data_IF_165158184952
#
_entry.id   IF_165158184952
#
_cell.length_a   1.000
_cell.length_b   1.000
_cell.length_c   1.000
_cell.angle_alpha   90.00
_cell.angle_beta   90.00
_cell.angle_gamma   90.00
#
_symmetry.space_group_name_H-M   'P 1'
#
loop_
_entity.id
_entity.type
_entity.pdbx_description
1 polymer ?
#
# COMPACT_ATOMS: atom_id res chain seq x y z
N UNK A 1 18.43 -20.37 49.09
CA UNK A 1 19.76 -20.89 48.92
C UNK A 1 19.27 -21.98 48.12
N UNK A 2 19.88 -22.04 46.99
CA UNK A 2 20.02 -23.24 46.13
C UNK A 2 19.68 -23.74 45.20
N UNK A 3 19.01 -23.46 43.70
CA UNK A 3 19.38 -23.45 42.65
C UNK A 3 19.81 -24.57 42.21
N UNK A 4 19.30 -24.71 41.12
CA UNK A 4 20.05 -26.04 39.40
C UNK A 4 19.05 -25.66 38.55
N UNK A 5 19.64 -24.56 37.76
CA UNK A 5 20.27 -24.64 36.20
C UNK A 5 19.38 -26.03 34.82
N UNK A 6 18.86 -25.79 33.93
CA UNK A 6 19.26 -25.89 32.30
C UNK A 6 18.35 -26.81 32.02
N UNK A 7 17.42 -26.17 31.23
CA UNK A 7 17.72 -27.58 29.93
C UNK A 7 16.94 -26.73 28.22
N UNK A 8 18.08 -26.63 27.29
CA UNK A 8 18.16 -26.29 26.08
C UNK A 8 17.16 -27.14 25.22
N UNK A 9 16.24 -27.54 24.67
CA UNK A 9 16.49 -28.82 23.61
C UNK A 9 15.30 -27.94 22.19
N UNK A 10 16.23 -28.04 21.10
CA UNK A 10 15.94 -27.67 19.82
C UNK A 10 15.59 -28.76 19.23
N UNK A 11 14.45 -29.08 18.59
CA UNK A 11 14.19 -29.93 17.64
C UNK A 11 12.80 -29.39 16.84
N UNK A 12 13.29 -29.26 15.98
CA UNK A 12 12.10 -29.89 14.16
C UNK A 12 11.74 -30.72 13.67
N UNK A 13 10.65 -31.12 13.42
CA UNK A 13 10.31 -32.02 12.34
C UNK A 13 8.61 -31.73 12.02
N UNK A 14 8.63 -31.30 10.74
CA UNK A 14 7.95 -31.94 9.40
C UNK A 14 6.44 -32.27 9.31
N UNK A 15 5.78 -31.85 9.00
CA UNK A 15 4.54 -31.92 8.28
C UNK A 15 3.92 -33.62 8.03
N UNK A 16 2.86 -33.79 8.32
CA UNK A 16 1.43 -34.54 7.49
C UNK A 16 0.61 -34.79 8.49
N UNK A 17 -0.79 -34.27 8.22
CA UNK A 17 -2.21 -35.06 8.52
C UNK A 17 -3.39 -34.14 7.89
N UNK A 18 -3.95 -34.65 7.19
CA UNK A 18 -5.19 -33.68 6.32
C UNK A 18 -6.31 -34.49 7.15
N UNK A 19 -7.53 -33.96 8.33
CA UNK A 19 -8.88 -34.32 8.52
C UNK A 19 -9.43 -33.03 8.53
N UNK A 20 -10.53 -33.07 7.62
CA UNK A 20 -11.41 -31.94 8.13
C UNK A 20 -12.31 -31.72 9.32
N UNK A 21 -12.34 -29.90 9.28
CA UNK A 21 -13.58 -29.82 10.61
C UNK A 21 -13.58 -28.45 10.51
N UNK A 22 -14.65 -28.00 9.73
CA UNK A 22 -15.12 -26.46 9.55
C UNK A 22 -14.34 -26.04 10.76
N UNK A 23 -14.06 -25.17 11.37
CA UNK A 23 -13.73 -23.92 13.06
C UNK A 23 -13.67 -23.06 12.18
N UNK A 24 -14.28 -21.86 12.61
CA UNK A 24 -13.97 -20.56 11.82
C UNK A 24 -12.43 -20.18 12.94
N UNK A 25 -11.78 -19.73 11.93
CA UNK A 25 -10.52 -19.29 12.07
C UNK A 25 -10.90 -18.30 12.50
N UNK A 26 -11.30 -17.45 13.73
CA UNK A 26 -10.59 -15.95 14.23
C UNK A 26 -9.37 -15.65 13.51
N UNK A 27 -8.78 -14.71 12.72
CA UNK A 27 -7.31 -14.24 13.06
C UNK A 27 -7.60 -13.20 13.59
N UNK A 28 -7.11 -13.37 14.74
CA UNK A 28 -6.56 -12.52 15.76
C UNK A 28 -5.43 -11.74 15.39
N UNK A 29 -5.30 -10.90 14.16
CA UNK A 29 -3.88 -9.94 14.13
C UNK A 29 -3.64 -9.64 15.19
N UNK A 30 -2.37 -9.84 15.87
CA UNK A 30 -2.16 -9.64 16.86
C UNK A 30 -1.22 -7.88 16.28
N UNK A 31 -2.21 -7.22 16.77
CA UNK A 31 -1.44 -5.61 17.21
C UNK A 31 -0.12 -5.57 17.41
N UNK A 32 0.76 -5.57 17.05
CA UNK A 32 1.84 -4.62 17.96
C UNK A 32 1.48 -4.31 18.93
N UNK A 33 2.00 -4.58 20.41
CA UNK A 33 1.82 -3.52 21.13
C UNK A 33 2.98 -1.96 20.88
N UNK A 34 2.44 -0.96 21.08
CA UNK A 34 3.30 0.15 20.36
C UNK A 34 4.03 0.32 21.76
N UNK A 35 4.73 0.01 21.94
CA UNK A 35 6.14 0.19 23.01
C UNK A 35 6.18 1.45 22.67
N UNK A 36 5.55 2.71 23.08
CA UNK A 36 6.41 4.22 22.94
C UNK A 36 7.87 3.93 23.69
N UNK A 37 8.73 3.65 23.06
CA UNK A 37 9.84 3.90 23.24
C UNK A 37 10.32 5.61 22.51
N UNK A 38 10.35 6.33 23.58
CA UNK A 38 11.07 7.62 23.51
C UNK A 38 12.38 7.25 23.26
N UNK A 39 13.11 8.50 22.12
CA UNK A 39 14.46 7.55 21.94
C UNK A 39 15.09 8.80 23.36
N UNK A 40 15.49 7.94 24.30
CA UNK A 40 16.30 8.47 25.58
C UNK A 40 17.38 9.13 24.89
N UNK A 41 17.57 10.79 25.12
CA UNK A 41 18.37 11.02 25.30
C UNK A 41 19.93 10.52 26.01
N UNK A 42 20.18 9.80 25.18
CA UNK A 42 21.26 8.71 25.57
C UNK A 42 22.51 9.96 25.67
N UNK A 43 22.82 10.59 26.85
CA UNK A 43 23.75 10.83 27.31
C UNK A 43 25.18 10.88 27.34
N UNK A 44 25.13 9.19 26.60
CA UNK A 44 26.41 8.31 26.92
C UNK A 44 27.43 8.50 25.33
N UNK A 45 28.81 8.96 26.29
CA UNK A 45 29.63 9.24 24.92
C UNK A 45 29.37 8.07 23.72
N UNK A 46 29.17 8.60 22.48
CA UNK A 46 29.20 8.16 21.03
C UNK A 46 30.42 6.52 21.36
N UNK A 47 29.89 5.48 21.63
CA UNK A 47 30.00 4.43 21.38
C UNK A 47 30.55 4.31 20.03
N UNK A 48 31.49 4.45 19.54
CA UNK A 48 31.59 4.26 18.30
C UNK A 48 32.12 2.49 18.22
N UNK A 49 30.57 2.06 17.32
CA UNK A 49 30.48 0.44 16.68
C UNK A 49 31.78 0.86 15.71
N UNK A 50 32.20 -0.41 15.62
CA UNK A 50 33.87 -0.90 14.82
C UNK A 50 32.79 -0.08 13.45
N UNK A 51 33.14 0.58 12.84
CA UNK A 51 32.98 1.45 11.23
C UNK A 51 33.12 0.46 10.44
N UNK A 52 32.08 -0.09 9.43
CA UNK A 52 32.32 -0.75 8.37
C UNK A 52 33.85 -0.84 7.66
N UNK A 53 34.12 -1.85 7.92
CA UNK A 53 35.39 -1.66 6.53
C UNK A 53 34.84 -1.54 5.34
N UNK A 54 35.44 -0.37 3.92
CA UNK A 54 34.66 -0.33 2.92
C UNK A 54 34.89 -1.57 2.13
N UNK A 55 35.61 -2.88 2.26
CA UNK A 55 35.41 -4.41 1.84
C UNK A 55 34.15 -5.03 1.81
N UNK A 56 33.73 -4.34 3.22
CA UNK A 56 32.40 -4.68 4.34
C UNK A 56 31.28 -4.37 3.57
N UNK A 57 31.22 -3.03 3.28
CA UNK A 57 29.98 -1.98 3.10
C UNK A 57 30.12 -2.59 1.53
N UNK A 58 30.95 -2.45 0.92
CA UNK A 58 30.80 -3.15 -0.73
C UNK A 58 30.46 -4.19 -0.92
N UNK A 59 30.56 -5.19 0.04
CA UNK A 59 30.47 -6.35 -0.21
C UNK A 59 28.59 -7.21 0.10
N UNK A 60 28.77 -6.24 0.93
CA UNK A 60 27.06 -6.00 1.47
C UNK A 60 25.93 -5.03 0.62
N UNK A 61 26.56 -4.14 0.12
CA UNK A 61 25.80 -3.71 -0.66
C UNK A 61 25.79 -4.19 -2.20
N UNK A 62 26.24 -5.01 -2.61
CA UNK A 62 26.40 -5.92 -3.85
C UNK A 62 25.71 -7.07 -3.37
N UNK A 63 25.80 -7.47 -2.52
CA UNK A 63 24.64 -8.23 -1.67
C UNK A 63 23.12 -7.96 -2.23
N UNK A 64 22.65 -6.81 -1.89
CA UNK A 64 21.52 -6.07 -1.32
C UNK A 64 20.94 -5.75 -2.56
N UNK A 65 22.15 -5.50 -3.46
CA UNK A 65 21.55 -4.90 -4.78
C UNK A 65 21.35 -6.33 -5.86
N UNK A 66 21.74 -7.07 -5.41
CA UNK A 66 21.39 -8.61 -5.94
C UNK A 66 20.16 -9.23 -5.68
N UNK A 67 19.58 -9.44 -4.44
CA UNK A 67 18.69 -9.46 -3.63
C UNK A 67 17.40 -8.87 -4.59
N UNK A 68 17.47 -7.46 -4.20
CA UNK A 68 16.46 -6.35 -4.65
C UNK A 68 16.32 -6.87 -6.06
N UNK A 69 17.25 -6.52 -6.98
CA UNK A 69 16.96 -7.01 -8.48
C UNK A 69 16.35 -8.47 -8.95
N UNK A 70 16.26 -9.47 -7.67
CA UNK A 70 16.10 -11.01 -7.54
C UNK A 70 14.21 -10.78 -7.44
N UNK A 71 14.04 -9.85 -6.34
CA UNK A 71 12.63 -9.27 -5.83
C UNK A 71 11.83 -9.00 -7.06
N UNK A 72 12.90 -7.55 -7.79
CA UNK A 72 11.96 -7.65 -8.94
C UNK A 72 11.59 -8.09 -9.79
N UNK A 73 12.81 -8.87 -10.42
CA UNK A 73 12.39 -10.26 -11.30
C UNK A 73 11.57 -10.99 -11.35
N UNK A 74 11.19 -11.65 -9.06
CA UNK A 74 10.28 -12.23 -8.84
C UNK A 74 8.48 -11.64 -8.90
N UNK A 75 8.62 -10.35 -8.46
CA UNK A 75 7.26 -9.47 -8.87
C UNK A 75 7.21 -9.56 -10.28
N UNK A 76 7.93 -9.41 -11.23
CA UNK A 76 7.13 -9.50 -12.18
C UNK A 76 6.90 -10.51 -12.69
N UNK A 77 7.76 -11.82 -12.45
CA UNK A 77 6.99 -12.98 -13.02
C UNK A 77 5.55 -13.46 -12.04
N UNK A 78 5.11 -13.18 -10.72
CA UNK A 78 3.96 -13.07 -10.53
C UNK A 78 2.88 -12.44 -11.01
N UNK A 79 3.20 -11.14 -11.17
CA UNK A 79 2.07 -10.87 -12.21
C UNK A 79 2.54 -11.22 -13.78
N UNK A 80 2.98 -11.42 -13.91
CA UNK A 80 2.61 -12.39 -15.42
C UNK A 80 1.97 -13.79 -15.13
N UNK A 81 2.32 -14.42 -13.87
CA UNK A 81 1.44 -15.58 -13.66
C UNK A 81 -0.11 -15.48 -13.17
N UNK A 82 -0.51 -14.04 -12.68
CA UNK A 82 -1.43 -13.94 -12.48
C UNK A 82 -2.76 -14.54 -12.89
N UNK A 83 -3.93 -15.19 -12.19
CA UNK A 83 -4.63 -15.74 -12.56
C UNK A 83 -5.84 -15.26 -11.44
N UNK A 84 -7.02 -14.98 -12.08
CA UNK A 84 -8.14 -15.73 -11.35
C UNK A 84 -8.73 -17.14 -10.55
N UNK A 85 -8.36 -17.09 -9.71
CA UNK A 85 -9.02 -18.54 -9.47
C UNK A 85 -9.99 -19.04 -9.36
N UNK A 86 -10.43 -20.36 -9.80
CA UNK A 86 -11.41 -21.29 -9.75
C UNK A 86 -12.13 -21.09 -8.64
N UNK A 87 -13.37 -21.44 -8.15
CA UNK A 87 -13.94 -21.23 -6.89
C UNK A 87 -15.54 -21.77 -7.35
N UNK A 88 -15.50 -23.39 -6.85
CA UNK A 88 -16.71 -24.31 -7.27
C UNK A 88 -17.60 -24.18 -6.00
N UNK A 89 -16.55 -23.50 -5.11
CA UNK A 89 -17.39 -23.55 -3.41
C UNK A 89 -18.79 -22.47 -3.46
N UNK A 90 -17.90 -21.66 -3.89
CA UNK A 90 -19.15 -19.85 -4.72
C UNK A 90 -20.27 -20.70 -5.33
N UNK A 91 -19.68 -21.53 -6.39
CA UNK A 91 -20.84 -21.30 -7.76
C UNK A 91 -21.68 -22.33 -7.40
N UNK A 92 -21.46 -22.93 -6.33
CA UNK A 92 -23.13 -23.92 -5.83
C UNK A 92 -24.01 -23.33 -5.09
N UNK A 93 -23.88 -22.21 -3.58
CA UNK A 93 -24.17 -21.40 -3.76
C UNK A 93 -25.02 -19.73 -4.28
N UNK A 94 -24.58 -19.32 -5.15
CA UNK A 94 -24.43 -18.35 -5.84
C UNK A 94 -25.80 -18.63 -6.43
N UNK A 95 -26.40 -17.13 -7.28
CA UNK A 95 -27.16 -16.73 -7.83
C UNK A 95 -26.76 -16.49 -9.28
N UNK A 96 -26.85 -17.12 -10.25
CA UNK A 96 -25.91 -17.11 -11.16
C UNK A 96 -27.10 -16.20 -11.99
N UNK A 97 -26.53 -14.90 -12.39
CA UNK A 97 -26.91 -13.40 -13.15
C UNK A 97 -27.70 -13.62 -14.51
N UNK A 98 -27.40 -14.71 -15.27
CA UNK A 98 -27.92 -15.23 -16.58
C UNK A 98 -29.45 -15.81 -15.93
N UNK A 99 -29.06 -16.06 -15.36
CA UNK A 99 -30.91 -17.09 -14.61
C UNK A 99 -31.86 -15.63 -14.43
N UNK A 100 -31.28 -14.46 -14.29
CA UNK A 100 -31.75 -13.15 -13.84
C UNK A 100 -32.10 -12.23 -14.69
N UNK A 101 -32.05 -12.36 -16.38
CA UNK A 101 -31.74 -11.69 -18.28
C UNK A 101 -30.36 -11.12 -18.03
N UNK A 102 -29.20 -10.99 -17.08
CA UNK A 102 -28.35 -10.50 -17.57
C UNK A 102 -27.71 -11.38 -18.75
N UNK A 103 -26.74 -10.65 -20.08
CA UNK A 103 -26.80 -11.62 -21.40
C UNK A 103 -25.44 -11.49 -21.16
N UNK A 104 -24.13 -10.53 -20.73
CA UNK A 104 -22.94 -10.81 -20.65
C UNK A 104 -22.14 -10.95 -22.44
N UNK A 105 -22.96 -10.38 -22.62
CA UNK A 105 -23.16 -10.62 -24.67
C UNK A 105 -21.74 -9.17 -24.97
N UNK A 106 -21.50 -8.63 -24.62
CA UNK A 106 -20.81 -7.08 -24.86
C UNK A 106 -21.21 -5.90 -25.43
N UNK A 107 -22.48 -6.42 -25.36
CA UNK A 107 -23.66 -5.75 -26.34
C UNK A 107 -24.66 -5.35 -25.52
N UNK A 108 -25.51 -5.75 -25.32
CA UNK A 108 -26.79 -5.62 -23.99
C UNK A 108 -25.96 -4.40 -23.06
N UNK A 109 -26.82 -3.48 -22.72
CA UNK A 109 -26.68 -2.96 -21.73
C UNK A 109 -27.95 -4.02 -20.26
N UNK A 110 -26.51 -4.50 -19.52
CA UNK A 110 -26.89 -5.27 -17.99
C UNK A 110 -26.93 -4.29 -17.18
N UNK A 111 -26.74 -3.22 -17.19
CA UNK A 111 -27.35 -2.38 -15.58
C UNK A 111 -28.15 -2.63 -14.99
N UNK A 112 -29.44 -2.20 -15.60
CA UNK A 112 -30.77 -2.60 -15.34
C UNK A 112 -31.23 -3.78 -14.46
N UNK A 113 -30.92 -4.67 -15.13
CA UNK A 113 -30.81 -6.19 -15.01
C UNK A 113 -30.19 -6.28 -13.78
N UNK A 114 -28.68 -6.04 -13.46
CA UNK A 114 -28.47 -6.13 -12.13
C UNK A 114 -28.62 -5.67 -11.07
N UNK A 115 -28.89 -4.10 -11.41
CA UNK A 115 -29.41 -3.42 -10.57
C UNK A 115 -30.95 -4.02 -9.79
N UNK A 116 -31.52 -4.79 -10.69
CA UNK A 116 -33.14 -5.17 -10.28
C UNK A 116 -32.60 -6.14 -9.56
N UNK A 117 -31.49 -7.19 -9.88
CA UNK A 117 -31.17 -8.61 -9.45
C UNK A 117 -30.49 -8.34 -7.85
N UNK A 118 -29.81 -7.20 -7.31
CA UNK A 118 -29.68 -6.29 -6.34
C UNK A 118 -30.81 -6.37 -5.19
N UNK A 119 -31.20 -5.59 -5.83
CA UNK A 119 -32.68 -4.64 -5.21
C UNK A 119 -33.24 -6.31 -4.63
N UNK A 120 -34.03 -7.87 -5.57
CA UNK A 120 -34.47 -8.58 -5.24
C UNK A 120 -33.85 -9.12 -4.32
N UNK A 121 -32.34 -9.88 -3.88
CA UNK A 121 -31.97 -10.33 -3.60
C UNK A 121 -32.09 -10.29 -1.88
N UNK A 122 -32.08 -11.39 -1.31
CA UNK A 122 -31.90 -10.77 0.34
C UNK A 122 -30.66 -10.16 0.41
N UNK A 123 -30.44 -9.74 1.65
CA UNK A 123 -28.99 -9.43 2.32
C UNK A 123 -28.18 -10.72 2.45
N UNK A 124 -26.71 -10.37 1.97
CA UNK A 124 -25.52 -11.30 2.00
C UNK A 124 -25.76 -12.37 0.78
N UNK A 125 -26.70 -12.04 -0.01
CA UNK A 125 -26.20 -13.07 -0.86
C UNK A 125 -24.89 -13.24 -1.57
N UNK A 126 -24.61 -14.47 -2.21
CA UNK A 126 -23.62 -14.77 -3.70
C UNK A 126 -24.33 -14.35 -4.80
N UNK A 127 -23.47 -13.40 -5.77
CA UNK A 127 -23.84 -13.49 -7.03
C UNK A 127 -23.11 -13.87 -8.11
N UNK A 128 -23.13 -14.52 -8.78
CA UNK A 128 -22.30 -15.59 -9.59
C UNK A 128 -22.51 -14.80 -10.83
N UNK A 129 -21.20 -14.38 -11.54
CA UNK A 129 -21.15 -13.75 -13.08
C UNK A 129 -20.48 -14.95 -13.63
N UNK A 130 -20.88 -15.61 -14.94
CA UNK A 130 -20.06 -16.39 -15.36
C UNK A 130 -19.45 -16.01 -16.49
N UNK A 131 -18.19 -16.34 -17.21
CA UNK A 131 -17.65 -16.05 -17.75
C UNK A 131 -18.62 -15.36 -19.44
N UNK A 132 -18.25 -14.30 -19.63
CA UNK A 132 -18.73 -12.99 -20.33
C UNK A 132 -18.52 -11.39 -20.11
N UNK A 133 -19.13 -10.68 -21.38
CA UNK A 133 -18.61 -9.54 -21.10
C UNK A 133 -19.83 -8.73 -20.87
N UNK A 134 -20.13 -8.40 -19.54
CA UNK A 134 -21.86 -7.37 -19.15
C UNK A 134 -21.11 -6.00 -19.12
N UNK A 135 -21.85 -5.30 -20.11
CA UNK A 135 -21.76 -4.05 -20.37
C UNK A 135 -22.44 -3.22 -18.81
N UNK A 136 -21.46 -2.95 -18.51
CA UNK A 136 -22.35 -1.82 -17.30
C UNK A 136 -21.84 -0.65 -17.18
N UNK A 137 -22.35 0.75 -17.93
CA UNK A 137 -22.23 1.60 -17.93
C UNK A 137 -22.66 3.10 -16.43
N UNK A 138 -23.08 1.73 -15.10
CA UNK A 138 -23.53 2.75 -14.01
C UNK A 138 -24.72 3.49 -14.30
N UNK A 139 -24.86 3.85 -13.17
CA UNK A 139 -24.94 3.03 -11.77
C UNK A 139 -25.61 2.28 -11.21
N UNK A 140 -24.54 1.77 -10.48
CA UNK A 140 -24.65 0.51 -9.73
C UNK A 140 -24.56 0.93 -8.29
N UNK A 141 -26.28 0.60 -7.88
CA UNK A 141 -26.04 0.76 -6.16
C UNK A 141 -25.80 -0.33 -5.36
N UNK A 142 -25.13 -0.06 -4.29
CA UNK A 142 -25.13 -1.54 -3.51
C UNK A 142 -25.13 -0.67 -1.95
N UNK A 143 -26.23 -1.20 -1.42
CA UNK A 143 -26.49 -0.76 0.18
C UNK A 143 -26.73 -2.02 0.86
N UNK A 144 -26.71 -3.04 0.77
CA UNK A 144 -26.77 -4.29 1.70
C UNK A 144 -25.23 -5.06 1.45
N UNK A 145 -25.65 -6.19 2.24
CA UNK A 145 -24.30 -7.29 2.28
C UNK A 145 -24.31 -7.82 0.78
N UNK A 146 -23.57 -8.28 0.50
CA UNK A 146 -23.33 -9.24 -0.86
C UNK A 146 -22.04 -9.44 -1.14
N UNK A 147 -21.85 -10.39 -1.87
CA UNK A 147 -20.69 -11.27 -2.53
C UNK A 147 -20.87 -11.07 -4.45
N UNK A 148 -19.83 -10.34 -5.05
CA UNK A 148 -20.03 -10.04 -6.28
C UNK A 148 -19.02 -11.18 -6.80
N UNK A 149 -18.93 -12.13 -7.07
CA UNK A 149 -18.02 -13.52 -7.99
C UNK A 149 -17.79 -13.98 -9.44
N UNK A 150 -16.76 -13.41 -10.23
CA UNK A 150 -16.50 -14.20 -11.40
C UNK A 150 -15.70 -14.72 -11.35
N UNK A 151 -15.55 -15.66 -12.09
CA UNK A 151 -14.43 -16.74 -12.73
C UNK A 151 -13.83 -15.70 -14.09
N UNK A 152 -12.65 -16.50 -14.63
CA UNK A 152 -11.81 -16.22 -15.21
C UNK A 152 -12.49 -16.19 -16.71
N UNK A 153 -12.06 -14.85 -16.96
CA UNK A 153 -13.12 -14.38 -18.26
C UNK A 153 -14.41 -13.73 -18.43
N UNK A 154 -14.58 -13.06 -17.01
CA UNK A 154 -15.44 -12.57 -16.47
C UNK A 154 -15.38 -10.91 -16.72
N UNK A 155 -16.12 -9.97 -17.53
CA UNK A 155 -14.99 -8.69 -17.76
C UNK A 155 -16.73 -7.87 -16.98
N UNK A 156 -16.54 -6.75 -16.45
CA UNK A 156 -17.45 -5.50 -16.18
C UNK A 156 -16.99 -4.36 -17.77
N UNK A 157 -17.54 -4.42 -19.13
CA UNK A 157 -17.20 -3.48 -19.80
C UNK A 157 -18.15 -2.46 -19.45
N UNK A 158 -17.12 -1.36 -18.91
CA UNK A 158 -17.12 0.17 -18.57
C UNK A 158 -16.78 0.96 -19.41
N UNK A 159 -16.63 0.60 -20.33
CA UNK A 159 -15.83 1.49 -21.45
C UNK A 159 -16.83 3.13 -21.57
N UNK A 160 -18.28 2.64 -21.59
CA UNK A 160 -19.29 4.07 -21.88
C UNK A 160 -19.91 4.55 -20.62
N UNK A 161 -18.45 4.42 -19.46
CA UNK A 161 -19.73 4.41 -18.18
C UNK A 161 -19.28 6.99 -18.02
N UNK A 162 -20.72 7.33 -17.38
CA UNK A 162 -20.04 8.58 -17.57
C UNK A 162 -20.01 8.98 -16.01
N UNK A 163 -20.07 8.14 -15.29
CA UNK A 163 -20.40 8.33 -13.63
C UNK A 163 -19.84 7.50 -13.14
N UNK A 164 -19.64 7.35 -11.58
CA UNK A 164 -19.28 6.21 -10.76
C UNK A 164 -19.89 5.28 -10.92
N UNK A 165 -18.97 4.12 -10.93
CA UNK A 165 -19.76 3.09 -12.18
C UNK A 165 -20.64 1.93 -10.35
N UNK A 166 -19.90 1.49 -9.78
CA UNK A 166 -20.26 1.03 -8.16
C UNK A 166 -19.94 2.25 -7.60
N UNK A 167 -21.42 2.50 -6.51
CA UNK A 167 -21.81 3.10 -5.57
C UNK A 167 -21.95 2.26 -4.22
N UNK A 168 -21.42 2.41 -3.32
CA UNK A 168 -21.73 1.33 -2.56
C UNK A 168 -21.48 2.48 -0.65
N UNK A 169 -22.72 1.96 -0.32
CA UNK A 169 -23.83 2.36 0.56
C UNK A 169 -23.47 4.23 0.53
N UNK A 170 -23.62 4.91 -0.18
CA UNK A 170 -23.33 6.10 -0.87
C UNK A 170 -24.53 7.03 0.21
N UNK A 171 -25.36 6.66 1.08
CA UNK A 171 -26.12 6.78 1.47
C UNK A 171 -25.88 6.64 3.35
N UNK A 172 -24.65 5.84 4.05
CA UNK A 172 -24.07 5.80 4.74
C UNK A 172 -24.31 6.70 5.72
N UNK A 173 -23.44 6.33 6.83
CA UNK A 173 -23.12 7.43 8.27
C UNK A 173 -22.55 6.28 8.92
N UNK A 174 -21.75 7.24 10.25
CA UNK A 174 -21.43 6.76 11.11
C UNK A 174 -22.10 5.89 11.67
N UNK A 175 -23.52 5.95 12.29
CA UNK A 175 -24.58 4.97 12.54
C UNK A 175 -25.26 3.69 11.24
N UNK A 176 -25.06 4.01 9.99
CA UNK A 176 -25.28 2.61 9.71
C UNK A 176 -24.26 2.24 8.48
N UNK A 177 -23.37 2.24 9.15
CA UNK A 177 -22.32 1.75 8.29
C UNK A 177 -22.30 0.13 7.49
N UNK A 178 -22.05 -0.31 6.26
CA UNK A 178 -22.46 -1.12 5.57
C UNK A 178 -21.52 -2.41 5.94
N UNK A 179 -21.22 -3.43 6.08
CA UNK A 179 -20.65 -4.63 6.60
C UNK A 179 -21.07 -5.77 5.34
N UNK A 180 -19.77 -6.14 5.16
CA UNK A 180 -19.72 -7.61 4.34
C UNK A 180 -19.82 -7.52 2.97
N UNK A 181 -19.08 -6.13 1.86
CA UNK A 181 -19.44 -6.54 0.68
C UNK A 181 -18.24 -7.04 0.55
N UNK A 182 -17.77 -8.29 -0.71
CA UNK A 182 -16.78 -8.66 -0.94
C UNK A 182 -17.32 -8.71 -2.68
N UNK A 183 -16.10 -8.45 -3.55
CA UNK A 183 -15.92 -8.02 -5.38
C UNK A 183 -14.52 -9.10 -5.41
N UNK A 184 -15.05 -10.09 -5.99
CA UNK A 184 -13.60 -11.08 -6.86
C UNK A 184 -13.84 -11.93 -8.02
N UNK A 185 -12.42 -11.56 -8.43
CA UNK A 185 -12.63 -12.61 -9.73
C UNK A 185 -13.42 -12.16 -11.10
N UNK A 186 -13.14 -10.91 -11.03
CA UNK A 186 -14.08 -9.79 -11.95
C UNK A 186 -12.83 -8.83 -12.87
N UNK A 187 -12.67 -8.78 -14.23
CA UNK A 187 -12.13 -7.45 -14.95
C UNK A 187 -13.38 -6.45 -14.67
N UNK A 188 -12.84 -5.19 -14.58
CA UNK A 188 -13.26 -4.13 -14.70
C UNK A 188 -12.51 -2.76 -15.98
N UNK A 189 -13.12 -3.25 -17.22
CA UNK A 189 -12.77 -2.19 -18.21
C UNK A 189 -13.52 -1.11 -18.27
N UNK A 190 -12.45 0.14 -17.84
CA UNK A 190 -12.55 1.32 -17.49
C UNK A 190 -13.30 2.14 -18.63
N UNK A 191 -13.41 3.74 -18.61
CA UNK A 191 -14.10 4.05 -19.86
C UNK A 191 -12.48 4.91 -20.38
N UNK A 192 -11.46 4.70 -19.79
CA UNK A 192 -10.10 5.11 -20.60
C UNK A 192 -9.75 5.69 -19.44
N UNK A 193 -7.97 6.46 -19.67
CA UNK A 193 -7.43 7.53 -19.09
C UNK A 193 -8.10 8.92 -19.76
N UNK A 194 -7.43 9.46 -18.56
CA UNK A 194 -8.29 11.22 -18.65
C UNK A 194 -9.84 10.71 -18.68
N UNK A 195 -10.75 10.29 -17.56
CA UNK A 195 -11.93 9.94 -17.82
C UNK A 195 -12.24 9.97 -16.16
N UNK A 196 -13.31 10.97 -16.21
CA UNK A 196 -13.92 11.30 -14.29
C UNK A 196 -14.12 10.20 -13.72
N UNK A 197 -14.84 9.19 -14.19
CA UNK A 197 -15.09 7.82 -13.75
C UNK A 197 -14.74 7.06 -12.29
N UNK A 198 -15.29 6.43 -11.39
CA UNK A 198 -14.35 5.74 -10.37
C UNK A 198 -15.22 4.59 -10.43
N UNK A 199 -14.60 3.41 -10.84
CA UNK A 199 -14.97 1.81 -11.20
C UNK A 199 -15.61 1.56 -9.12
N UNK A 200 -15.29 2.10 -8.20
CA UNK A 200 -15.66 1.22 -6.85
C UNK A 200 -15.65 2.31 -6.18
N UNK A 201 -16.64 3.22 -5.49
CA UNK A 201 -16.65 4.03 -4.96
C UNK A 201 -17.68 3.55 -3.48
N UNK A 202 -16.87 3.52 -2.92
CA UNK A 202 -17.25 2.94 -1.24
C UNK A 202 -17.66 4.27 -0.25
N UNK A 203 -18.32 3.89 0.65
CA UNK A 203 -18.74 5.25 1.39
C UNK A 203 -19.48 4.13 3.29
N UNK A 204 -18.64 4.56 3.90
CA UNK A 204 -18.64 4.20 5.29
C UNK A 204 -18.98 2.25 5.08
N UNK A 205 -18.56 2.28 5.10
CA UNK A 205 -17.87 0.11 4.79
C UNK A 205 -17.66 -0.33 6.14
N UNK A 206 -17.48 -1.58 6.40
CA UNK A 206 -17.32 -1.61 7.61
C UNK A 206 -16.67 -3.79 6.64
N UNK A 207 -15.37 -4.35 6.93
CA UNK A 207 -15.51 -5.53 6.32
C UNK A 207 -15.27 -5.38 4.84
N UNK A 208 -14.60 -4.54 3.75
CA UNK A 208 -15.12 -4.61 2.76
C UNK A 208 -13.80 -4.99 1.84
N UNK A 209 -13.73 -6.30 1.52
CA UNK A 209 -13.02 -7.11 0.42
C UNK A 209 -12.98 -7.23 -0.95
N UNK A 210 -11.87 -6.63 -1.50
CA UNK A 210 -11.42 -6.75 -3.31
C UNK A 210 -9.90 -7.55 -3.28
N UNK A 211 -10.73 -8.77 -3.78
CA UNK A 211 -9.34 -9.72 -4.61
C UNK A 211 -9.52 -10.40 -5.69
N UNK A 212 -8.10 -10.40 -6.38
CA UNK A 212 -8.33 -10.99 -7.94
C UNK A 212 -9.26 -10.41 -8.71
N UNK A 213 -8.91 -9.03 -8.88
CA UNK A 213 -9.86 -8.63 -9.30
C UNK A 213 -8.85 -7.46 -10.26
N UNK A 214 -9.11 -7.48 -11.66
CA UNK A 214 -8.40 -6.48 -12.42
C UNK A 214 -8.82 -5.40 -12.91
N UNK A 215 -8.59 -3.99 -12.58
CA UNK A 215 -8.93 -2.63 -13.25
C UNK A 215 -7.96 -2.21 -14.25
N UNK A 216 -8.63 -1.96 -15.34
CA UNK A 216 -7.58 -1.75 -16.83
C UNK A 216 -8.55 -0.48 -17.14
N UNK A 217 -7.45 0.49 -17.65
CA UNK A 217 -7.85 1.50 -18.11
C UNK A 217 -8.97 2.57 -17.78
N UNK A 218 -8.62 3.13 -16.48
CA UNK A 218 -9.06 4.18 -16.43
C UNK A 218 -8.71 5.56 -15.60
N UNK A 219 -9.34 6.66 -15.82
CA UNK A 219 -8.51 7.73 -15.19
C UNK A 219 -8.70 8.35 -14.12
N UNK A 220 -10.08 8.65 -13.39
CA UNK A 220 -9.86 8.83 -11.93
C UNK A 220 -9.11 8.02 -11.07
N UNK A 221 -10.47 7.28 -10.44
CA UNK A 221 -10.47 6.05 -9.89
C UNK A 221 -10.48 4.59 -9.61
N UNK A 222 -9.28 3.75 -9.38
CA UNK A 222 -10.38 2.43 -9.47
C UNK A 222 -10.58 2.24 -8.16
N UNK A 223 -10.13 2.28 -7.40
CA UNK A 223 -11.09 2.73 -5.72
C UNK A 223 -10.93 3.45 -4.96
N UNK A 224 -12.18 3.85 -4.54
CA UNK A 224 -12.38 5.06 -3.43
C UNK A 224 -13.09 4.29 -2.34
N UNK A 225 -12.13 4.42 -1.20
CA UNK A 225 -12.16 3.99 0.41
C UNK A 225 -12.62 5.46 1.28
N UNK A 226 -13.97 5.42 1.05
CA UNK A 226 -14.16 6.89 1.78
C UNK A 226 -14.64 6.16 2.97
N UNK A 227 -13.99 6.86 4.41
CA UNK A 227 -14.79 6.71 6.00
C UNK A 227 -15.08 5.15 6.32
N UNK A 228 -14.42 4.38 5.33
CA UNK A 228 -14.29 2.82 5.37
C UNK A 228 -13.34 2.31 6.04
N UNK A 229 -14.54 1.14 7.19
CA UNK A 229 -13.16 0.26 8.19
C UNK A 229 -12.45 -0.82 8.00
N UNK A 230 -11.61 -1.45 8.37
CA UNK A 230 -11.41 -3.33 8.10
C UNK A 230 -11.62 -3.10 6.44
N UNK A 231 -10.93 -2.67 5.63
CA UNK A 231 -10.97 -2.97 4.34
C UNK A 231 -9.45 -3.93 3.98
N UNK A 232 -9.79 -4.71 3.03
CA UNK A 232 -9.07 -5.61 1.99
C UNK A 232 -8.74 -5.57 0.72
N UNK A 233 -7.35 -5.15 0.34
CA UNK A 233 -7.66 -5.35 -1.16
C UNK A 233 -6.04 -6.30 -1.37
N UNK A 234 -6.75 -6.92 -1.86
CA UNK A 234 -5.47 -8.14 -2.15
C UNK A 234 -5.55 -8.73 -3.41
N UNK A 235 -4.65 -9.42 -4.06
CA UNK A 235 -4.13 -10.41 -5.19
C UNK A 235 -4.65 -9.46 -6.61
N UNK A 236 -4.76 -8.43 -6.55
CA UNK A 236 -5.36 -7.79 -7.88
C UNK A 236 -4.63 -6.56 -8.64
N UNK A 237 -5.18 -6.74 -9.70
CA UNK A 237 -4.29 -5.49 -10.51
C UNK A 237 -4.91 -4.45 -11.33
N UNK A 238 -3.90 -3.28 -11.02
CA UNK A 238 -4.60 -2.15 -11.59
C UNK A 238 -3.45 -1.45 -12.66
N UNK A 239 -4.17 -1.92 -13.92
CA UNK A 239 -3.30 -1.82 -14.66
C UNK A 239 -3.61 -0.37 -15.87
N UNK A 240 -2.55 0.34 -16.01
CA UNK A 240 -3.22 1.92 -16.68
C UNK A 240 -3.84 2.90 -15.77
N UNK A 241 -3.87 2.89 -14.61
CA UNK A 241 -5.17 3.92 -13.96
C UNK A 241 -4.10 5.66 -13.71
N UNK A 242 -4.78 6.34 -14.70
CA UNK A 242 -3.85 7.58 -14.72
C UNK A 242 -4.98 8.48 -15.36
N UNK A 243 -4.88 10.00 -14.79
CA UNK A 243 -5.22 11.74 -15.00
C UNK A 243 -4.26 12.69 -15.34
N UNK A 244 -4.85 13.46 -16.19
CA UNK A 244 -3.60 14.48 -15.28
C UNK A 244 -3.98 15.37 -14.13
N UNK A 245 -3.23 15.60 -12.87
CA UNK A 245 -3.96 15.79 -12.10
C UNK A 245 -4.65 15.02 -11.00
N UNK A 246 -5.02 13.98 -11.37
CA UNK A 246 -6.17 13.07 -10.83
C UNK A 246 -5.54 11.52 -11.08
N UNK A 247 -6.27 10.45 -10.53
CA UNK A 247 -5.61 9.35 -11.24
C UNK A 247 -5.37 8.64 -9.51
N UNK A 248 -5.93 7.68 -9.20
CA UNK A 248 -5.84 6.87 -7.95
C UNK A 248 -5.61 5.64 -8.69
N UNK A 249 -4.97 4.55 -8.14
CA UNK A 249 -5.47 2.74 -8.01
C UNK A 249 -6.26 3.01 -6.68
N UNK A 250 -5.96 3.35 -5.75
CA UNK A 250 -6.74 3.17 -4.38
C UNK A 250 -6.47 4.66 -3.86
N UNK A 251 -7.71 5.15 -3.26
CA UNK A 251 -7.62 6.33 -2.87
C UNK A 251 -8.54 5.96 -1.66
N UNK A 252 -7.66 6.53 -0.41
CA UNK A 252 -8.57 6.31 0.73
C UNK A 252 -8.61 7.51 1.63
N UNK A 253 -10.16 8.20 2.09
CA UNK A 253 -9.96 9.04 2.64
C UNK A 253 -11.24 9.16 3.85
N UNK A 254 -10.91 10.20 4.72
CA UNK A 254 -11.90 10.72 5.57
C UNK A 254 -11.49 9.92 6.98
N UNK A 255 -12.75 9.21 7.34
CA UNK A 255 -12.10 8.38 8.50
C UNK A 255 -11.78 7.15 8.36
N UNK A 256 -10.93 6.72 7.48
CA UNK A 256 -10.95 5.47 6.96
C UNK A 256 -9.74 5.13 8.09
N UNK A 257 -10.33 3.34 8.42
CA UNK A 257 -9.32 2.93 9.55
C UNK A 257 -8.72 1.64 9.64
N UNK A 258 -7.79 1.16 9.39
CA UNK A 258 -7.41 -0.11 9.55
C UNK A 258 -7.87 -0.94 7.93
N UNK A 259 -6.70 -0.03 7.11
CA UNK A 259 -6.99 -0.57 5.68
C UNK A 259 -5.46 -1.23 5.62
N UNK A 260 -5.32 -2.67 4.62
CA UNK A 260 -4.87 -3.39 4.58
C UNK A 260 -4.98 -3.44 2.73
N UNK A 261 -3.68 -3.11 2.62
CA UNK A 261 -3.31 -3.65 0.56
C UNK A 261 -1.94 -4.11 0.63
N UNK A 262 -2.47 -5.66 -0.08
CA UNK A 262 -1.17 -6.50 -0.11
C UNK A 262 -1.12 -7.11 -1.40
N UNK A 263 -0.26 -8.05 -1.87
CA UNK A 263 -0.23 -8.48 -3.04
C UNK A 263 -0.56 -7.98 -4.28
N UNK A 264 -1.32 -7.00 -4.58
CA UNK A 264 -1.37 -6.04 -5.55
C UNK A 264 -0.29 -6.07 -6.66
N UNK A 265 -0.31 -5.63 -8.03
CA UNK A 265 0.04 -5.22 -9.46
C UNK A 265 -0.27 -3.67 -9.55
N UNK A 266 0.53 -3.14 -9.40
CA UNK A 266 -0.03 -1.50 -9.95
C UNK A 266 1.29 -1.32 -11.45
N UNK A 267 0.63 -1.38 -11.95
CA UNK A 267 1.06 -1.82 -13.44
C UNK A 267 0.99 -0.81 -15.00
N UNK A 268 1.98 -0.77 -16.23
CA UNK A 268 1.63 -0.43 -16.59
C UNK A 268 2.04 1.72 -16.66
N UNK A 269 0.91 1.91 -16.22
CA UNK A 269 0.90 3.33 -15.61
C UNK A 269 0.29 3.72 -14.05
N UNK A 270 0.74 4.78 -14.06
CA UNK A 270 -0.07 4.96 -12.42
C UNK A 270 0.22 6.79 -12.24
N UNK A 271 -0.67 7.33 -11.86
CA UNK A 271 -0.39 8.41 -11.20
C UNK A 271 0.16 8.79 -9.47
N UNK A 272 -0.92 8.11 -9.03
CA UNK A 272 -0.90 8.10 -7.64
C UNK A 272 -1.12 6.68 -7.30
N UNK A 273 -0.07 5.54 -7.13
CA UNK A 273 -1.00 3.96 -7.23
C UNK A 273 -1.70 4.14 -5.79
N UNK A 274 -1.22 3.78 -4.31
CA UNK A 274 -2.09 4.13 -3.25
C UNK A 274 -2.50 5.52 -2.85
N UNK A 275 -2.86 6.44 -2.28
CA UNK A 275 -2.78 7.46 -1.71
C UNK A 275 -4.01 7.70 -1.04
N UNK A 276 -4.08 8.39 0.33
CA UNK A 276 -4.74 9.01 1.14
C UNK A 276 -4.37 10.33 1.60
N UNK A 277 -5.98 10.98 2.07
CA UNK A 277 -5.96 12.22 2.56
C UNK A 277 -7.53 12.78 2.60
N UNK A 278 -7.87 13.85 2.86
CA UNK A 278 -9.45 14.58 2.84
C UNK A 278 -9.81 15.41 2.08
N UNK A 279 -10.40 15.90 1.53
CA UNK A 279 -10.75 17.46 0.84
C UNK A 279 -11.70 18.07 1.85
N UNK A 280 -12.23 16.92 3.14
CA UNK A 280 -13.36 17.23 3.90
C UNK A 280 -12.39 18.92 4.86
N UNK A 281 -12.69 19.80 4.72
CA UNK A 281 -11.77 21.12 5.72
C UNK A 281 -12.34 20.83 7.51
N UNK A 282 -13.78 20.26 7.92
CA UNK A 282 -14.57 20.21 9.21
C UNK A 282 -14.14 18.81 9.56
N UNK A 283 -13.04 17.84 9.20
CA UNK A 283 -12.95 16.36 10.00
C UNK A 283 -11.92 17.01 10.81
N UNK A 284 -12.28 16.70 12.05
CA UNK A 284 -11.41 16.90 13.36
C UNK A 284 -9.86 15.77 12.88
N UNK A 285 -8.66 15.99 13.46
CA UNK A 285 -7.52 15.47 13.58
C UNK A 285 -7.89 13.46 13.77
N UNK A 286 -7.98 13.70 14.89
CA UNK A 286 -8.06 12.13 15.83
C UNK A 286 -9.00 11.30 14.68
N UNK A 287 -10.01 12.39 13.79
CA UNK A 287 -10.94 11.44 13.01
C UNK A 287 -10.37 11.27 11.33
N UNK A 288 -9.07 11.55 10.77
CA UNK A 288 -8.69 11.76 9.71
C UNK A 288 -7.89 9.85 9.82
N UNK A 289 -7.53 9.75 8.74
CA UNK A 289 -7.02 8.56 7.78
C UNK A 289 -6.10 8.13 8.73
N UNK A 290 -6.35 6.58 9.52
CA UNK A 290 -5.58 5.38 10.28
C UNK A 290 -5.23 4.57 9.64
N UNK A 291 -4.14 4.08 10.48
CA UNK A 291 -3.99 2.50 10.20
C UNK A 291 -4.26 2.03 9.23
N UNK A 292 -3.17 2.85 8.02
CA UNK A 292 -3.30 1.78 6.59
C UNK A 292 -1.64 1.25 6.61
N UNK A 293 -1.47 0.00 6.33
CA UNK A 293 -0.90 -0.92 6.11
C UNK A 293 -0.40 -1.14 4.66
N UNK A 294 0.48 -0.88 3.67
CA UNK A 294 0.95 -1.32 2.34
C UNK A 294 1.71 -2.46 2.21
N UNK A 295 1.60 -3.98 2.09
CA UNK A 295 2.48 -5.14 2.38
C UNK A 295 2.67 -5.26 0.82
N UNK A 296 3.88 -5.86 0.64
CA UNK A 296 4.36 -6.74 -0.42
C UNK A 296 3.42 -6.52 -1.98
N UNK A 297 3.68 -5.36 -2.40
CA UNK A 297 2.90 -5.21 -3.46
C UNK A 297 3.80 -4.71 -4.53
N UNK A 298 3.51 -5.17 -5.78
CA UNK A 298 4.58 -4.38 -7.00
C UNK A 298 3.84 -3.33 -7.65
N UNK A 299 4.67 -2.26 -7.31
CA UNK A 299 4.91 -1.01 -8.07
C UNK A 299 5.24 -0.87 -9.35
N UNK A 300 5.00 -0.02 -11.25
CA UNK A 300 6.03 0.37 -11.73
C UNK A 300 5.07 1.71 -12.65
N UNK A 301 5.97 2.23 -12.95
CA UNK A 301 5.88 3.34 -14.04
C UNK A 301 4.86 4.19 -13.44
N UNK A 302 5.11 5.06 -12.02
CA UNK A 302 4.54 5.68 -11.72
C UNK A 302 5.07 7.26 -12.05
N UNK A 303 3.56 7.94 -12.76
CA UNK A 303 4.09 9.54 -12.53
C UNK A 303 4.65 10.60 -11.43
N UNK A 304 3.85 9.67 -10.31
CA UNK A 304 4.01 10.38 -9.67
C UNK A 304 4.64 9.76 -8.15
N UNK A 305 4.08 9.46 -6.96
CA UNK A 305 4.28 8.66 -6.09
C UNK A 305 3.69 6.95 -6.02
N UNK A 306 4.35 6.10 -5.74
CA UNK A 306 3.83 4.38 -5.86
C UNK A 306 2.98 4.63 -4.54
N UNK A 307 3.25 5.06 -3.14
CA UNK A 307 2.61 5.30 -2.30
C UNK A 307 2.91 7.07 -1.61
N UNK A 308 1.56 7.37 -1.77
CA UNK A 308 1.35 8.98 -0.69
C UNK A 308 0.32 8.99 0.35
N UNK A 309 0.71 9.95 1.49
CA UNK A 309 0.10 10.54 2.33
C UNK A 309 -0.14 11.83 2.38
N UNK A 310 -1.44 12.47 1.61
CA UNK A 310 -1.61 13.67 1.45
C UNK A 310 -2.04 14.37 2.79
N UNK A 311 -2.06 16.15 2.94
CA UNK A 311 -2.56 16.11 4.09
C UNK A 311 -4.08 16.86 4.07
N UNK A 312 -4.62 16.01 5.32
CA UNK A 312 -4.22 15.69 6.25
C UNK A 312 -4.81 14.24 6.51
N UNK A 313 -3.77 13.65 7.28
CA UNK A 313 -3.41 12.48 7.62
C UNK A 313 -2.74 11.88 8.84
N UNK A 314 -3.29 10.88 9.66
CA UNK A 314 -2.89 10.88 11.11
C UNK A 314 -1.96 9.70 11.25
N UNK A 315 -2.17 8.68 10.98
CA UNK A 315 -1.44 7.22 10.10
C UNK A 315 -1.94 6.41 11.90
N UNK A 316 -1.12 5.71 11.85
CA UNK A 316 0.30 4.96 11.02
C UNK A 316 0.29 4.75 9.89
N UNK A 317 0.99 4.61 9.39
CA UNK A 317 1.41 4.18 7.76
C UNK A 317 2.64 2.98 8.20
N UNK A 318 2.46 2.11 7.62
CA UNK A 318 3.27 0.78 7.16
C UNK A 318 3.91 0.36 5.70
N UNK A 319 4.35 0.74 5.44
CA UNK A 319 5.08 0.56 4.13
C UNK A 319 5.80 -0.57 3.75
N UNK A 320 5.44 -1.83 4.32
CA UNK A 320 6.54 -2.80 4.22
C UNK A 320 6.93 -3.97 2.87
N UNK A 321 8.10 -4.31 2.46
CA UNK A 321 8.25 -5.46 1.88
C UNK A 321 7.66 -5.20 0.00
N UNK A 322 7.51 -3.93 -0.41
CA UNK A 322 6.78 -3.72 -1.36
C UNK A 322 8.26 -3.49 -2.59
N UNK A 323 7.88 -4.13 -3.87
CA UNK A 323 8.65 -3.23 -5.13
C UNK A 323 8.56 -2.84 -5.80
N UNK A 324 9.01 -1.28 -6.18
CA UNK A 324 8.98 -0.07 -6.65
C UNK A 324 9.80 0.13 -7.68
N UNK A 325 9.31 0.07 -9.25
CA UNK A 325 10.21 0.40 -10.28
C UNK A 325 10.19 1.53 -10.81
N UNK A 326 10.71 2.22 -11.65
CA UNK A 326 10.38 3.06 -12.19
C UNK A 326 9.29 4.59 -12.04
N UNK A 327 9.56 4.60 -10.74
CA UNK A 327 8.41 5.26 -9.87
C UNK A 327 9.25 6.88 -10.18
N UNK A 328 8.27 7.99 -10.34
CA UNK A 328 8.60 9.14 -9.50
C UNK A 328 9.57 9.35 -8.38
N UNK A 329 8.24 9.03 -7.27
CA UNK A 329 8.97 8.34 -6.23
C UNK A 329 8.54 7.17 -5.81
N UNK A 330 9.10 6.87 -4.83
CA UNK A 330 8.42 5.14 -4.13
C UNK A 330 7.77 5.51 -2.99
N UNK A 331 7.98 5.90 -2.45
CA UNK A 331 7.09 6.62 -1.02
C UNK A 331 7.07 7.99 -0.58
N UNK A 332 5.84 8.77 -0.55
CA UNK A 332 6.06 10.56 -0.38
C UNK A 332 4.60 10.18 0.82
N UNK A 333 5.17 10.63 2.28
CA UNK A 333 4.22 10.94 3.29
C UNK A 333 4.40 11.90 3.65
N UNK A 334 3.44 12.81 3.52
CA UNK A 334 3.37 14.25 4.30
C UNK A 334 3.08 14.33 5.22
N UNK A 335 2.40 13.46 6.20
CA UNK A 335 1.89 13.31 7.51
C UNK A 335 1.74 12.05 7.91
N UNK A 336 1.16 11.96 9.67
CA UNK A 336 1.34 10.87 10.44
C UNK A 336 2.50 10.15 10.02
N UNK A 337 2.34 9.29 11.12
CA UNK A 337 3.49 8.49 11.68
C UNK A 337 3.98 7.23 10.91
N UNK A 338 5.16 6.99 10.22
CA UNK A 338 5.86 5.88 9.14
C UNK A 338 6.77 5.15 9.80
N UNK A 339 6.59 3.49 8.96
CA UNK A 339 7.09 2.64 9.59
C UNK A 339 7.12 1.63 7.85
N UNK A 340 8.63 2.13 7.43
CA UNK A 340 8.74 2.10 6.23
C UNK A 340 10.14 0.92 5.86
N UNK A 341 9.85 -0.33 5.59
CA UNK A 341 10.62 -1.37 5.99
C UNK A 341 10.78 -2.43 5.26
N UNK A 342 12.08 -2.59 4.55
CA UNK A 342 12.67 -4.12 3.78
C UNK A 342 11.92 -4.04 2.40
N UNK A 343 11.26 -2.55 1.81
CA UNK A 343 11.21 -2.19 0.65
C UNK A 343 11.92 -2.29 -0.56
N UNK A 344 12.32 -2.82 -1.64
CA UNK A 344 13.04 -2.76 -2.70
C UNK A 344 12.32 -1.55 -3.98
N UNK A 345 13.40 -0.46 -4.00
CA UNK A 345 13.12 0.60 -4.76
C UNK A 345 14.13 1.07 -5.97
N UNK A 346 13.34 0.59 -7.54
CA UNK A 346 14.37 0.47 -8.44
C UNK A 346 14.19 1.87 -9.46
N UNK A 347 15.27 1.97 -10.22
CA UNK A 347 15.45 3.41 -10.97
C UNK A 347 14.10 4.06 -10.67
N UNK A 348 13.83 4.06 -9.42
CA UNK A 348 13.09 5.73 -9.07
C UNK A 348 13.63 6.94 -9.00
N UNK A 349 13.23 8.14 -9.24
CA UNK A 349 14.27 9.45 -9.21
C UNK A 349 14.02 9.81 -7.63
N UNK A 350 13.17 9.64 -6.89
CA UNK A 350 13.62 9.59 -5.30
C UNK A 350 13.24 8.50 -4.31
N UNK A 351 13.69 7.89 -3.30
CA UNK A 351 13.23 6.80 -3.26
C UNK A 351 11.95 6.98 -1.97
N UNK A 352 12.49 7.29 -0.61
CA UNK A 352 11.69 8.06 0.28
C UNK A 352 11.50 9.25 1.01
N UNK A 353 10.63 9.96 0.66
CA UNK A 353 10.46 11.48 0.75
C UNK A 353 8.92 11.28 2.46
N UNK A 354 9.78 11.93 3.29
CA UNK A 354 8.98 12.13 4.45
C UNK A 354 8.69 14.01 4.85
N UNK A 355 8.36 14.56 4.10
CA UNK A 355 8.49 16.43 3.79
C UNK A 355 7.00 16.40 4.57
N UNK A 356 7.43 17.52 5.61
CA UNK A 356 6.37 18.40 5.54
C UNK A 356 6.58 20.05 6.34
N UNK A 357 6.60 20.98 5.44
CA UNK A 357 6.84 22.13 5.13
C UNK A 357 5.91 23.11 5.75
N UNK A 358 5.07 22.58 6.78
CA UNK A 358 3.65 23.12 7.31
C UNK A 358 3.36 22.66 9.05
N UNK A 359 4.10 21.62 9.18
CA UNK A 359 3.61 21.55 10.32
C UNK A 359 4.53 21.30 11.73
N UNK A 360 4.29 21.93 12.81
CA UNK A 360 5.17 21.73 13.95
C UNK A 360 5.76 20.16 14.05
N UNK A 361 6.96 20.35 13.55
CA UNK A 361 7.56 18.91 13.70
C UNK A 361 7.79 18.27 15.06
N UNK A 362 7.82 18.71 16.08
CA UNK A 362 7.60 18.50 17.50
C UNK A 362 6.51 18.31 17.65
N UNK A 363 4.97 17.99 17.34
CA UNK A 363 3.72 18.33 17.62
C UNK A 363 2.85 16.84 16.49
N UNK A 364 4.09 16.03 15.92
CA UNK A 364 3.74 14.56 16.26
C UNK A 364 4.75 13.85 17.92
N UNK A 365 3.21 13.57 18.03
CA UNK A 365 3.67 13.03 19.60
C UNK A 365 5.04 11.58 19.96
N UNK A 366 5.05 11.43 20.98
CA UNK A 366 5.99 10.38 21.08
C UNK A 366 6.85 9.31 20.23
N UNK A 367 6.16 9.35 18.98
CA UNK A 367 6.41 8.32 18.19
C UNK A 367 7.67 8.72 17.06
N UNK A 368 7.78 7.54 17.16
CA UNK A 368 9.63 7.43 15.78
C UNK A 368 9.24 6.92 14.44
N UNK A 369 9.14 7.95 14.06
CA UNK A 369 9.13 7.50 12.29
C UNK A 369 10.39 6.16 11.87
N UNK A 370 10.45 5.35 11.15
CA UNK A 370 11.11 4.66 11.16
C UNK A 370 11.22 4.30 9.45
N UNK A 371 12.15 4.44 9.10
CA UNK A 371 13.21 4.14 7.50
C UNK A 371 14.38 3.09 7.90
N UNK A 372 13.79 1.52 7.61
CA UNK A 372 14.47 0.59 8.06
C UNK A 372 15.04 -0.57 6.51
N UNK A 373 16.35 -1.18 6.86
CA UNK A 373 16.51 -2.10 5.59
C UNK A 373 15.63 -1.85 4.22
N UNK A 374 15.56 -0.86 4.27
CA UNK A 374 15.13 -0.58 2.79
C UNK A 374 16.52 -0.59 1.48
N UNK A 375 16.45 -1.20 0.43
CA UNK A 375 17.23 -1.49 -0.83
C UNK A 375 17.09 -0.59 -1.75
N UNK A 376 17.86 0.54 -2.08
CA UNK A 376 17.13 1.42 -3.30
C UNK A 376 18.64 1.49 -4.28
N UNK A 377 17.78 1.14 -5.45
CA UNK A 377 19.01 1.27 -7.07
C UNK A 377 18.60 2.06 -7.99
N UNK A 378 19.62 2.60 -8.53
CA UNK A 378 19.78 4.05 -9.18
C UNK A 378 18.79 4.77 -9.37
N UNK A 379 18.63 5.22 -7.79
CA UNK A 379 18.03 6.44 -7.40
C UNK A 379 18.39 7.82 -8.46
N UNK A 380 17.74 8.80 -8.94
CA UNK A 380 18.17 10.00 -9.52
C UNK A 380 18.56 11.42 -8.74
N UNK A 381 17.71 11.58 -7.51
CA UNK A 381 17.86 12.85 -6.42
C UNK A 381 18.22 12.45 -5.55
N UNK A 382 17.50 11.70 -4.69
CA UNK A 382 17.61 11.46 -3.06
C UNK A 382 16.91 10.50 -2.81
N UNK A 383 18.01 9.39 -2.13
CA UNK A 383 17.18 7.83 -1.86
C UNK A 383 16.07 8.23 -0.73
N UNK A 384 17.03 8.82 0.32
CA UNK A 384 15.74 9.62 1.57
C UNK A 384 15.92 10.86 1.66
N UNK A 385 14.89 11.59 2.02
CA UNK A 385 14.84 12.65 2.11
C UNK A 385 13.90 13.24 2.93
N UNK A 386 13.91 13.76 3.99
CA UNK A 386 13.64 13.89 5.44
C UNK A 386 13.89 15.35 6.11
N UNK A 387 12.04 15.76 6.63
CA UNK A 387 12.53 17.27 7.26
C UNK A 387 11.50 17.21 8.68
N UNK A 388 10.86 15.88 9.48
CA UNK A 388 10.41 15.65 10.51
C UNK A 388 11.48 15.18 11.74
N UNK A 389 11.01 15.59 12.69
CA UNK A 389 11.88 14.84 14.23
C UNK A 389 11.41 13.61 14.59
N UNK A 390 12.44 12.78 15.69
CA UNK A 390 12.13 11.34 16.22
C UNK A 390 12.05 10.40 15.08
N UNK A 391 12.98 10.46 14.06
CA UNK A 391 12.82 9.68 13.23
C UNK A 391 14.65 8.73 13.42
N UNK A 392 14.19 7.51 13.25
CA UNK A 392 15.29 6.48 12.92
C UNK A 392 15.45 6.06 11.39
N UNK A 393 16.39 5.82 10.82
CA UNK A 393 16.93 5.42 9.37
C UNK A 393 18.00 4.71 9.66
N UNK A 394 17.63 3.60 9.21
CA UNK A 394 19.08 2.11 9.55
C UNK A 394 18.82 1.34 8.50
N UNK A 395 19.85 1.07 8.93
CA UNK A 395 20.40 -0.31 7.61
C UNK A 395 20.50 0.01 6.04
N UNK A 396 19.67 0.92 5.72
CA UNK A 396 19.22 1.31 4.34
C UNK A 396 20.44 0.94 3.77
N UNK A 397 19.99 0.33 2.12
CA UNK A 397 21.46 0.47 1.30
C UNK A 397 21.09 0.76 0.08
N UNK A 398 22.00 1.87 -0.29
CA UNK A 398 20.77 2.96 -1.42
C UNK A 398 22.30 3.38 -2.39
N UNK A 399 22.07 2.55 -3.90
CA UNK A 399 23.04 3.63 -4.75
C UNK A 399 22.26 4.59 -5.68
N UNK A 400 23.10 5.25 -5.99
CA UNK A 400 22.52 6.86 -6.67
C UNK A 400 23.17 6.64 -7.95
N UNK A 401 22.86 7.57 -9.27
CA UNK A 401 23.55 8.19 -10.20
C UNK A 401 24.58 8.70 -10.44
N UNK A 402 25.41 8.93 -9.59
CA UNK A 402 26.11 10.01 -9.22
C UNK A 402 25.70 11.57 -9.44
N UNK A 403 24.38 11.83 -8.55
CA UNK A 403 23.29 13.14 -8.47
C UNK A 403 22.81 12.88 -7.18
N UNK A 404 22.06 13.80 -6.37
CA UNK A 404 21.23 14.05 -5.52
C UNK A 404 22.22 13.59 -4.26
N UNK A 405 21.40 13.36 -3.22
CA UNK A 405 22.08 12.86 -1.95
C UNK A 405 21.59 11.62 -1.65
N UNK A 406 22.68 10.90 -0.96
CA UNK A 406 21.83 9.41 -0.32
C UNK A 406 20.89 9.45 0.76
N UNK A 407 21.39 10.15 1.92
CA UNK A 407 20.04 10.62 2.95
C UNK A 407 20.30 12.52 2.83
N UNK A 408 19.01 13.39 2.62
CA UNK A 408 19.46 14.11 3.25
C UNK A 408 18.15 14.69 4.36
N UNK A 409 18.67 15.03 5.64
CA UNK A 409 18.06 16.54 6.18
C UNK A 409 17.76 17.55 5.90
N UNK A 410 16.78 17.66 5.28
CA UNK A 410 16.24 19.41 4.81
C UNK A 410 15.63 20.20 5.99
N UNK A 411 15.84 21.85 5.65
CA UNK A 411 15.57 22.59 6.02
C UNK A 411 14.96 22.73 7.60
N UNK A 412 14.78 22.03 8.19
CA UNK A 412 14.77 22.14 10.12
C UNK A 412 15.85 20.91 10.73
N UNK A 413 16.19 21.63 11.60
CA UNK A 413 16.92 20.57 12.43
C UNK A 413 16.24 19.70 13.31
N UNK A 414 16.10 18.47 13.12
CA UNK A 414 15.24 17.31 14.10
C UNK A 414 15.72 17.84 15.46
N UNK A 415 14.53 17.67 16.28
CA UNK A 415 14.91 17.62 17.71
C UNK A 415 15.84 16.13 18.37
N UNK A 416 15.81 14.93 17.50
CA UNK A 416 16.08 13.42 17.52
C UNK A 416 16.03 12.69 16.29
N UNK A 417 17.37 12.35 15.65
CA UNK A 417 17.61 11.81 14.33
C UNK A 417 18.90 11.09 14.60
N UNK A 418 18.55 9.56 14.74
CA UNK A 418 19.68 8.54 14.80
C UNK A 418 19.58 8.20 13.13
N UNK A 419 21.07 7.96 12.86
CA UNK A 419 21.09 7.40 11.42
C UNK A 419 22.33 6.17 11.65
N UNK A 420 21.59 5.23 11.19
CA UNK A 420 22.52 4.27 11.76
C UNK A 420 22.89 2.90 10.85
N UNK A 421 24.40 2.63 10.03
CA UNK A 421 24.32 1.31 9.69
C UNK A 421 23.87 1.52 8.28
N UNK A 422 23.96 2.74 7.40
CA UNK A 422 23.64 2.97 6.16
C UNK A 422 24.54 2.88 4.96
N UNK A 423 24.41 1.99 4.17
CA UNK A 423 25.29 2.27 3.25
C UNK A 423 24.88 2.79 1.52
N UNK A 424 25.82 3.96 1.42
CA UNK A 424 24.96 5.12 0.76
C UNK A 424 25.97 4.71 -0.79
N UNK A 425 25.89 4.00 -2.15
CA UNK A 425 26.50 4.30 -3.06
C UNK A 425 26.30 4.70 -4.20
N UNK A 426 27.41 5.70 -4.68
CA UNK A 426 27.38 6.70 -6.06
C UNK A 426 26.58 7.51 -6.21
N UNK A 427 26.69 8.49 -4.57
CA UNK A 427 25.65 9.25 -4.92
C UNK A 427 26.39 10.83 -5.04
N UNK A 428 26.01 11.72 -5.42
CA UNK A 428 27.38 13.25 -5.43
C UNK A 428 27.28 13.33 -4.18
N UNK A 429 26.35 13.13 -2.68
CA UNK A 429 25.96 13.58 -1.26
C UNK A 429 25.73 12.44 -0.68
N UNK A 430 26.43 12.25 0.48
CA UNK A 430 26.18 10.72 1.03
C UNK A 430 25.52 11.65 1.65
N UNK A 431 25.47 11.37 3.24
CA UNK A 431 24.63 12.26 4.04
C UNK A 431 24.95 13.59 4.34
N UNK A 432 23.58 14.58 3.43
CA UNK A 432 23.65 15.70 3.75
C UNK A 432 22.96 16.30 5.05
N UNK A 433 23.06 17.61 5.61
CA UNK A 433 22.31 18.06 6.56
C UNK A 433 21.93 19.15 6.93
N UNK A 434 21.51 19.80 6.24
CA UNK A 434 21.37 21.15 5.61
C UNK A 434 21.17 22.10 7.44
N UNK A 435 20.80 21.73 8.30
CA UNK A 435 20.86 22.73 9.55
C UNK A 435 21.35 21.24 10.68
N UNK A 436 22.56 21.37 11.02
CA UNK A 436 22.83 20.50 11.87
C UNK A 436 22.15 20.95 13.21
N UNK A 437 21.94 20.15 14.14
CA UNK A 437 21.58 20.50 15.65
C UNK A 437 21.70 18.84 16.36
N UNK A 438 21.91 19.86 17.77
CA UNK A 438 22.58 18.23 18.79
C UNK A 438 21.90 16.96 18.85
N UNK A 439 20.76 16.91 18.69
CA UNK A 439 19.59 15.51 18.39
C UNK A 439 20.21 14.40 17.20
N UNK A 440 21.17 15.28 16.27
CA UNK A 440 21.23 13.74 15.08
C UNK A 440 22.36 13.40 15.58
N UNK A 441 22.19 11.98 15.35
CA UNK A 441 23.76 11.27 15.31
C UNK A 441 23.89 10.19 14.12
N UNK A 442 25.15 9.98 14.18
CA UNK A 442 25.58 9.25 13.06
C UNK A 442 26.16 8.07 13.51
N UNK A 443 26.08 6.76 13.52
CA UNK A 443 26.44 5.52 13.64
C UNK A 443 27.07 4.27 12.38
N UNK A 444 27.95 4.24 12.63
CA UNK A 444 28.61 3.50 11.59
C UNK A 444 28.07 3.31 10.12
N UNK A 445 27.75 4.55 9.48
CA UNK A 445 27.19 4.75 8.07
C UNK A 445 28.35 4.30 7.40
N UNK A 446 28.67 4.34 5.73
CA UNK A 446 29.53 3.77 4.88
C UNK A 446 28.25 4.46 3.19
N UNK A 447 29.68 5.37 3.35
CA UNK A 447 29.87 6.28 1.83
C UNK A 447 30.99 5.40 0.86
N UNK A 448 30.08 4.55 -0.45
CA UNK A 448 31.22 3.88 -1.46
C UNK A 448 30.95 4.93 -2.79
N UNK A 449 31.93 5.26 -3.74
CA UNK A 449 32.38 6.18 -4.71
C UNK A 449 31.48 7.20 -4.15
N UNK A 450 31.26 7.73 -3.70
CA UNK A 450 30.44 9.29 -3.36
C UNK A 450 31.35 10.23 -3.07
N UNK A 451 30.82 11.51 -3.64
CA UNK A 451 31.85 13.00 -3.65
C UNK A 451 31.96 13.43 -2.08
#
# INVERSE_FOLDING_TARGET
MDGHSRSIILVAVMFILIAVGFSTVSVIIDVPQFLSEHIENVDNPITMGSLFTTVEAVTKANTAYTMGNTRLAQMQQAYQAWAVPSRPDLVKIATNVRSSGLKGDGVTDDTAALQSLLTKLPSGSTIYFPPGQYRIDGPIRINKPVTLFGESGTVFDCQRATQYVFTLNAKGSSASRLKGVTITGIVFEGPGIETDPAMIDAYYLQTFHVSYVKFHNIGYAAIRVNTCTDVTIEESIFDNVFQSGLGYGVSITDHSDRIYIHDNFFVTKGRHSITTGTSNTNLPEAEYVQSVTVENNYFENTTEQAVDAHKPTAGPYIVKGNVMNNCAQGVDLGNGSAEITDNVMINCKSGIVLTNMNVDPDNLGPKVDRIVDNTMINILYEAIDVDRTNILIQGNIAKGTKSGSGIIIAEYSPDSCKIVGNILDDFNRGIQIGIPGPGISLENNAEISTQ
#
